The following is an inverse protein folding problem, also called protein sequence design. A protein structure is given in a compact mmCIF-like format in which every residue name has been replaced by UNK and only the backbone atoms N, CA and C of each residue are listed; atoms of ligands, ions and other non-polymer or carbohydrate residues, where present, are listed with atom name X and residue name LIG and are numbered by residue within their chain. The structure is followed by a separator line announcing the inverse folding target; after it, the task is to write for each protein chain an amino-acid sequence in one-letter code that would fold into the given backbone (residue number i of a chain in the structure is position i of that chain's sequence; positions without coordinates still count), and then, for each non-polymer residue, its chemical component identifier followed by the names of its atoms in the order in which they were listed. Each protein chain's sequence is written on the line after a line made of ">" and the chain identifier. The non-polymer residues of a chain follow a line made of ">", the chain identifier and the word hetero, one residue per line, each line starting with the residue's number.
data_IF_498236740686
#
_entry.id   IF_498236740686
#
_cell.length_a   1.000
_cell.length_b   1.000
_cell.length_c   1.000
_cell.angle_alpha   90.00
_cell.angle_beta   90.00
_cell.angle_gamma   90.00
#
_symmetry.space_group_name_H-M   'P 1'
#
loop_
_entity.id
_entity.type
_entity.pdbx_description
1 polymer ?
#
# COMPACT_ATOMS: atom_id res chain seq x y z
N UNK A 1 -0.87 7.08 -11.15
CA UNK A 1 0.67 6.86 -10.71
C UNK A 1 0.86 5.64 -11.66
N UNK A 2 0.36 4.50 -11.11
CA UNK A 2 1.09 3.12 -11.77
C UNK A 2 0.96 3.04 -12.90
N UNK A 3 0.27 2.96 -13.82
CA UNK A 3 0.33 3.38 -15.58
C UNK A 3 1.79 4.45 -15.72
N UNK A 4 1.88 5.23 -15.03
CA UNK A 4 2.98 6.55 -15.18
C UNK A 4 4.09 5.67 -14.48
N UNK A 5 4.18 5.32 -13.87
CA UNK A 5 5.14 4.40 -13.20
C UNK A 5 5.70 3.07 -13.78
N UNK A 6 5.17 2.56 -14.78
CA UNK A 6 5.14 0.91 -15.27
C UNK A 6 4.82 1.04 -16.76
N UNK A 7 4.02 1.90 -17.13
CA UNK A 7 3.87 1.96 -19.11
C UNK A 7 3.61 3.67 -19.08
N UNK A 8 4.93 4.24 -18.95
CA UNK A 8 5.12 5.84 -19.32
C UNK A 8 5.12 5.61 -20.70
N UNK A 9 4.38 7.14 -21.26
CA UNK A 9 4.58 7.39 -22.83
C UNK A 9 6.18 7.91 -22.97
N UNK A 10 6.72 7.92 -24.55
CA UNK A 10 7.83 8.67 -24.26
C UNK A 10 8.07 9.90 -23.90
N UNK A 11 6.92 10.50 -23.93
CA UNK A 11 7.23 12.13 -23.42
C UNK A 11 7.24 11.97 -21.75
N UNK A 12 6.62 11.07 -21.10
CA UNK A 12 6.58 10.84 -19.70
C UNK A 12 8.14 10.49 -19.79
N UNK A 13 8.35 9.28 -20.08
CA UNK A 13 9.94 9.04 -19.68
C UNK A 13 10.97 10.23 -20.02
N UNK A 14 10.83 11.03 -20.80
CA UNK A 14 11.50 12.39 -20.84
C UNK A 14 11.25 13.14 -19.62
N UNK A 15 10.22 13.18 -19.22
CA UNK A 15 10.38 14.54 -17.32
C UNK A 15 10.55 13.45 -16.23
N UNK A 16 10.25 12.03 -16.08
CA UNK A 16 10.52 11.00 -15.03
C UNK A 16 10.20 10.22 -15.34
N UNK A 17 11.57 9.27 -14.69
CA UNK A 17 11.49 7.85 -15.42
C UNK A 17 11.45 6.93 -13.66
N UNK A 18 10.25 6.02 -13.34
CA UNK A 18 10.31 5.67 -11.99
C UNK A 18 11.69 4.37 -11.84
N UNK A 19 12.57 4.23 -10.95
CA UNK A 19 12.96 3.78 -10.94
C UNK A 19 13.33 2.85 -9.20
N UNK A 20 12.41 3.03 -8.33
CA UNK A 20 11.79 2.51 -7.18
C UNK A 20 11.10 1.52 -7.24
N UNK A 21 10.51 1.61 -6.23
CA UNK A 21 9.81 0.12 -5.74
C UNK A 21 7.88 0.82 -5.60
N UNK A 22 7.36 0.15 -6.12
CA UNK A 22 6.13 0.68 -5.87
C UNK A 22 4.99 -0.66 -5.35
N UNK A 23 4.69 -0.87 -4.11
CA UNK A 23 3.53 -1.75 -3.50
C UNK A 23 2.32 -1.70 -3.48
N UNK A 24 1.25 -1.92 -4.04
CA UNK A 24 0.16 -1.72 -3.81
C UNK A 24 -0.54 -2.30 -2.87
N UNK A 25 -1.59 -2.21 -2.19
CA UNK A 25 -2.91 -3.01 -1.46
C UNK A 25 -4.21 -2.87 -1.95
N UNK A 26 -4.62 -3.44 -2.39
CA UNK A 26 -5.94 -3.53 -2.90
C UNK A 26 -7.15 -4.52 -1.88
N UNK A 27 -8.04 -4.27 -1.47
CA UNK A 27 -9.28 -4.27 -0.84
C UNK A 27 -10.33 -4.69 -1.94
N UNK A 28 -11.02 -5.74 -2.09
CA UNK A 28 -12.41 -5.81 -2.31
C UNK A 28 -12.99 -7.22 -1.56
N UNK A 29 -14.71 -6.80 -1.46
CA UNK A 29 -15.41 -8.08 -1.33
C UNK A 29 -15.28 -9.26 -1.40
N UNK A 30 -14.81 -8.97 -3.32
CA UNK A 30 -14.62 -10.77 -4.16
C UNK A 30 -13.77 -10.83 -5.45
N UNK A 31 -13.36 -11.38 -5.70
CA UNK A 31 -11.73 -11.66 -6.78
C UNK A 31 -12.33 -10.97 -8.14
N UNK A 32 -13.69 -11.01 -8.35
CA UNK A 32 -14.39 -10.23 -9.92
C UNK A 32 -15.03 -9.27 -9.51
N UNK A 33 -14.32 -8.46 -8.13
CA UNK A 33 -14.63 -6.89 -8.20
C UNK A 33 -13.18 -6.35 -8.35
N UNK A 34 -12.38 -7.14 -8.40
CA UNK A 34 -11.06 -5.62 -8.61
C UNK A 34 -10.95 -5.21 -9.69
N UNK A 35 -10.64 -3.95 -9.69
CA UNK A 35 -10.27 -3.38 -10.47
C UNK A 35 -8.85 -3.03 -11.19
N UNK A 36 -9.10 -3.16 -12.92
CA UNK A 36 -7.56 -3.01 -13.22
C UNK A 36 -6.51 -4.17 -13.23
N UNK A 37 -7.27 -5.18 -12.83
CA UNK A 37 -6.61 -6.82 -12.51
C UNK A 37 -5.44 -6.92 -13.96
N UNK A 38 -5.84 -6.95 -14.73
CA UNK A 38 -5.46 -7.52 -16.01
C UNK A 38 -3.75 -6.69 -16.50
N UNK A 39 -3.95 -5.28 -15.92
CA UNK A 39 -2.67 -4.11 -16.33
C UNK A 39 -2.46 -4.75 -14.81
N UNK A 40 -2.50 -4.35 -13.82
CA UNK A 40 -1.91 -4.82 -12.31
C UNK A 40 -0.57 -6.11 -12.32
N UNK A 41 -1.50 -7.55 -13.43
CA UNK A 41 -0.61 -8.05 -13.24
C UNK A 41 0.09 -8.33 -14.30
N UNK A 42 -0.03 -7.21 -15.33
CA UNK A 42 0.73 -7.16 -16.78
C UNK A 42 2.34 -6.28 -15.85
N UNK A 43 1.55 -5.57 -14.84
CA UNK A 43 3.07 -4.57 -14.30
C UNK A 43 3.94 -5.63 -13.41
N UNK A 44 3.11 -6.69 -12.76
CA UNK A 44 3.97 -7.26 -12.17
C UNK A 44 4.91 -8.33 -12.69
N UNK A 45 4.11 -8.73 -13.78
CA UNK A 45 4.87 -9.96 -14.77
C UNK A 45 6.24 -9.11 -15.29
N UNK A 46 6.03 -7.51 -16.37
CA UNK A 46 6.99 -7.16 -16.69
C UNK A 46 8.39 -6.29 -15.63
N UNK A 47 7.95 -6.42 -14.51
CA UNK A 47 8.74 -5.22 -13.53
C UNK A 47 8.65 -6.33 -11.94
N UNK A 48 9.00 -7.26 -11.78
CA UNK A 48 9.14 -7.94 -10.94
C UNK A 48 9.60 -8.21 -9.82
N UNK A 49 10.69 -7.06 -9.94
CA UNK A 49 11.80 -6.61 -8.68
C UNK A 49 11.17 -4.86 -8.19
N UNK A 50 10.00 -3.95 -8.88
CA UNK A 50 9.57 -3.08 -8.70
C UNK A 50 8.49 -2.29 -8.33
N UNK A 51 7.76 -3.69 -8.78
CA UNK A 51 6.01 -3.69 -8.28
C UNK A 51 6.01 -5.00 -7.17
N UNK A 52 5.01 -4.63 -6.65
CA UNK A 52 4.61 -5.90 -5.71
C UNK A 52 2.99 -5.65 -5.01
N UNK A 53 1.88 -6.35 -5.06
CA UNK A 53 0.74 -6.46 -5.34
C UNK A 53 0.24 -7.34 -4.43
N UNK A 54 -0.04 -6.79 -2.99
CA UNK A 54 -0.55 -7.49 -2.10
C UNK A 54 -2.52 -7.26 -2.14
N UNK A 55 -3.11 -8.10 -2.14
CA UNK A 55 -5.08 -8.29 -2.26
C UNK A 55 -5.58 -8.60 -1.10
N UNK A 56 -6.17 -7.75 -0.47
CA UNK A 56 -7.71 -8.54 1.01
C UNK A 56 -8.67 -8.79 0.09
N UNK A 57 -9.08 -10.19 0.06
CA UNK A 57 -10.39 -10.31 -0.89
C UNK A 57 -11.64 -10.96 0.49
N UNK A 58 -12.46 -9.83 1.51
CA UNK A 58 -13.17 -10.16 2.56
C UNK A 58 -14.06 -11.26 2.76
N UNK A 59 -14.31 -11.90 1.35
CA UNK A 59 -15.51 -12.79 1.31
C UNK A 59 -15.24 -14.01 0.62
N UNK A 60 -13.51 -13.76 0.45
CA UNK A 60 -12.73 -15.32 -0.29
C UNK A 60 -11.82 -15.40 0.82
N UNK A 61 -10.94 -14.89 1.19
CA UNK A 61 -9.57 -14.73 2.42
C UNK A 61 -10.25 -14.76 4.12
N UNK A 62 -9.65 -15.51 4.54
CA UNK A 62 -9.77 -15.28 6.21
C UNK A 62 -8.28 -14.80 6.55
N UNK A 63 -8.17 -14.05 7.61
CA UNK A 63 -7.07 -13.57 8.62
C UNK A 63 -6.79 -14.72 9.65
N UNK A 64 -5.85 -14.13 10.49
CA UNK A 64 -4.80 -15.45 11.28
C UNK A 64 -6.12 -15.76 12.59
N UNK A 65 -6.65 -15.04 12.39
CA UNK A 65 -8.27 -14.81 13.45
C UNK A 65 -9.36 -15.70 13.13
N UNK A 66 -9.03 -16.07 11.83
CA UNK A 66 -10.47 -16.69 11.54
C UNK A 66 -11.33 -15.84 10.64
N UNK A 67 -11.60 -14.50 10.92
CA UNK A 67 -12.10 -13.60 10.81
C UNK A 67 -11.93 -13.22 9.00
N UNK A 68 -13.08 -12.07 8.67
CA UNK A 68 -12.86 -11.78 7.08
C UNK A 68 -11.39 -10.82 7.20
N UNK A 69 -10.72 -11.18 5.59
CA UNK A 69 -9.08 -9.99 5.58
C UNK A 69 -9.69 -8.99 5.01
N UNK A 70 -8.96 -7.94 5.70
CA UNK A 70 -8.93 -6.87 4.96
C UNK A 70 -7.84 -5.99 4.76
N UNK A 71 -7.49 -5.25 4.35
CA UNK A 71 -6.46 -4.35 4.01
C UNK A 71 -5.95 -4.20 5.42
N UNK A 72 -6.05 -3.93 6.36
CA UNK A 72 -5.23 -3.61 7.73
C UNK A 72 -4.83 -5.02 8.15
N UNK A 73 -5.46 -5.86 8.01
CA UNK A 73 -4.55 -7.70 8.07
C UNK A 73 -3.27 -8.02 7.52
N UNK A 74 -3.56 -7.51 6.07
CA UNK A 74 -2.38 -7.49 5.10
C UNK A 74 -1.02 -6.36 5.49
N UNK A 75 -1.37 -5.35 5.99
CA UNK A 75 -0.69 -4.33 6.57
C UNK A 75 0.19 -4.66 7.88
N UNK A 76 -0.62 -5.74 8.66
CA UNK A 76 -0.02 -6.10 9.67
C UNK A 76 1.28 -7.26 8.58
N UNK A 77 0.56 -8.06 8.41
CA UNK A 77 1.46 -9.63 8.22
C UNK A 77 2.10 -9.00 7.71
N UNK A 78 2.52 -7.87 6.38
CA UNK A 78 3.72 -7.15 5.93
C UNK A 78 4.38 -5.39 6.73
N UNK A 79 4.25 -5.73 8.15
CA UNK A 79 4.82 -4.56 9.46
C UNK A 79 6.19 -4.65 8.87
N UNK A 80 7.25 -5.71 9.01
CA UNK A 80 8.60 -5.46 9.38
C UNK A 80 9.22 -5.04 8.14
N UNK A 81 8.59 -5.33 6.48
CA UNK A 81 8.70 -4.57 5.11
C UNK A 81 8.27 -3.76 4.73
N UNK A 82 7.07 -3.35 5.17
CA UNK A 82 6.34 -1.97 5.25
C UNK A 82 7.51 -0.87 6.28
N UNK A 83 8.10 -0.90 7.04
CA UNK A 83 8.36 -0.09 7.94
C UNK A 83 9.99 0.18 7.40
N UNK A 84 10.61 -1.32 6.58
CA UNK A 84 11.68 -0.69 6.26
C UNK A 84 11.74 -0.12 4.84
N UNK A 85 10.31 0.06 3.96
CA UNK A 85 10.10 0.99 3.17
C UNK A 85 10.57 2.49 3.81
N UNK A 86 9.32 2.62 5.19
CA UNK A 86 9.36 3.55 5.76
C UNK A 86 10.32 4.04 6.16
N UNK A 87 11.65 3.83 6.22
CA UNK A 87 12.63 4.52 6.84
C UNK A 87 13.31 4.92 5.32
N UNK A 88 13.58 4.73 3.94
CA UNK A 88 13.67 5.51 3.57
C UNK A 88 12.70 6.73 3.33
N UNK A 89 13.62 8.06 3.36
CA UNK A 89 13.06 9.23 3.01
C UNK A 89 12.23 9.49 1.66
N UNK A 90 12.72 8.94 0.54
CA UNK A 90 12.23 9.21 -0.60
C UNK A 90 10.61 7.99 -0.50
N UNK A 91 10.51 7.66 0.44
CA UNK A 91 9.15 6.57 0.51
C UNK A 91 7.72 7.87 0.73
N UNK A 92 7.00 7.32 0.07
CA UNK A 92 5.66 8.04 -0.12
C UNK A 92 4.71 6.95 0.30
N UNK A 93 3.45 7.28 1.43
CA UNK A 93 2.46 6.48 1.30
C UNK A 93 0.97 7.09 1.00
N UNK A 94 0.29 6.37 0.08
CA UNK A 94 -0.80 7.37 -0.17
C UNK A 94 -2.46 6.11 0.30
N UNK A 95 -3.16 6.92 0.82
CA UNK A 95 -4.32 5.85 1.53
C UNK A 95 -5.50 6.54 0.76
N UNK A 96 -6.32 5.83 -0.07
CA UNK A 96 -7.73 5.73 -0.74
C UNK A 96 -8.69 5.33 -0.31
N UNK A 97 -9.85 5.41 -0.53
CA UNK A 97 -10.87 4.55 -0.16
C UNK A 97 -12.16 4.85 0.66
N UNK A 98 -12.93 4.46 1.57
CA UNK A 98 -13.66 4.91 2.48
C UNK A 98 -13.16 5.03 3.50
N UNK A 99 -13.60 6.62 4.24
CA UNK A 99 -12.99 6.59 5.35
C UNK A 99 -13.44 6.13 7.16
N UNK A 100 -13.67 5.01 6.82
CA UNK A 100 -14.72 4.21 7.97
C UNK A 100 -12.67 3.33 7.93
N UNK A 101 -12.14 2.90 6.65
CA UNK A 101 -11.37 1.97 6.99
C UNK A 101 -9.94 3.16 7.81
N UNK A 102 -10.03 4.21 7.49
CA UNK A 102 -8.80 4.97 8.42
C UNK A 102 -8.41 4.67 9.81
N UNK A 103 -9.60 4.37 10.91
CA UNK A 103 -9.11 3.35 12.23
C UNK A 103 -8.36 2.19 12.18
N UNK A 104 -9.22 1.52 10.82
CA UNK A 104 -8.45 0.19 11.16
C UNK A 104 -7.03 0.24 10.82
N UNK A 105 -6.59 0.99 9.74
CA UNK A 105 -5.35 1.81 9.16
C UNK A 105 -4.44 1.37 10.35
N UNK A 106 -5.05 2.92 10.85
CA UNK A 106 -3.99 3.47 11.79
C UNK A 106 -3.93 2.51 12.84
N UNK A 107 -4.77 1.26 13.40
CA UNK A 107 -4.69 0.73 14.48
C UNK A 107 -3.33 -0.44 14.04
N UNK A 108 -3.86 -1.16 12.89
CA UNK A 108 -2.38 -2.08 11.91
C UNK A 108 -0.87 -1.08 12.38
N UNK A 109 -1.36 0.10 11.79
CA UNK A 109 -0.20 1.03 11.67
C UNK A 109 0.44 1.00 13.32
N UNK A 110 -0.15 1.26 14.02
CA UNK A 110 0.25 1.07 15.83
C UNK A 110 1.14 0.11 16.35
N UNK A 111 0.22 -1.12 15.65
CA UNK A 111 0.69 -2.80 15.88
C UNK A 111 1.85 -2.36 15.36
N UNK A 112 2.18 -2.52 14.45
CA UNK A 112 3.20 -2.67 13.54
C UNK A 112 4.62 -2.31 13.80
N UNK A 113 3.98 -0.61 13.84
CA UNK A 113 5.39 0.19 14.82
C UNK A 113 5.67 -0.29 16.23
N UNK A 114 4.76 -0.54 16.96
CA UNK A 114 5.24 -1.18 18.21
C UNK A 114 5.88 -2.57 17.99
N UNK A 115 5.63 -3.15 17.15
CA UNK A 115 6.77 -4.63 16.96
C UNK A 115 8.07 -4.12 16.37
N UNK A 116 8.19 -3.27 16.03
CA UNK A 116 9.64 -2.56 15.40
C UNK A 116 10.22 -1.38 16.27
N UNK A 117 9.58 -0.95 17.70
CA UNK A 117 10.12 -0.47 19.19
C UNK A 117 9.98 0.85 18.18
N UNK A 118 9.11 1.05 17.57
CA UNK A 118 8.45 2.59 16.91
C UNK A 118 7.30 3.22 17.09
N UNK A 119 6.96 4.40 17.66
CA UNK A 119 5.68 4.96 17.86
C UNK A 119 4.84 5.80 17.08
N UNK A 120 3.95 5.00 16.20
CA UNK A 120 3.32 5.30 15.20
C UNK A 120 2.61 7.06 15.50
N UNK A 121 1.99 6.82 17.18
CA UNK A 121 1.68 8.67 17.10
C UNK A 121 2.05 9.67 16.89
N UNK A 122 3.83 9.30 16.72
CA UNK A 122 4.54 10.05 16.87
C UNK A 122 5.29 10.26 15.33
N UNK A 123 5.08 9.01 14.63
CA UNK A 123 5.76 8.90 13.06
C UNK A 123 4.94 9.30 12.24
N UNK A 124 3.99 9.27 12.38
CA UNK A 124 2.13 9.54 11.67
C UNK A 124 2.71 10.82 11.62
N UNK A 125 2.36 12.33 12.35
CA UNK A 125 2.50 13.70 12.41
C UNK A 125 3.54 14.12 11.20
N UNK A 126 5.08 13.59 11.89
CA UNK A 126 6.46 13.75 10.55
C UNK A 126 6.24 13.23 9.39
N UNK A 127 5.83 11.88 9.42
CA UNK A 127 5.45 12.02 7.96
C UNK A 127 4.67 12.67 6.75
N UNK A 128 3.46 13.00 7.45
CA UNK A 128 2.85 14.06 7.01
C UNK A 128 3.52 15.60 6.61
N UNK A 129 4.04 15.76 7.56
CA UNK A 129 4.69 17.27 7.32
C UNK A 129 5.91 16.82 6.71
N UNK A 130 6.53 15.77 6.71
CA UNK A 130 7.76 15.90 5.91
C UNK A 130 6.46 15.51 3.99
N UNK A 131 5.63 15.45 3.63
CA UNK A 131 4.30 15.55 2.48
C UNK A 131 4.54 13.92 2.34
N UNK A 132 4.68 13.37 3.07
CA UNK A 132 5.23 11.43 2.60
C UNK A 132 4.11 10.75 2.62
N UNK A 133 3.04 11.32 3.68
CA UNK A 133 1.03 10.75 3.77
C UNK A 133 0.56 11.54 3.60
N UNK A 134 -0.34 10.50 2.34
CA UNK A 134 -1.25 11.67 1.36
C UNK A 134 -2.84 10.27 1.65
N UNK A 135 -3.65 11.11 2.53
CA UNK A 135 -4.94 10.47 2.83
C UNK A 135 -5.79 11.23 1.49
N UNK A 136 -6.72 10.61 0.94
CA UNK A 136 -7.74 10.42 0.07
C UNK A 136 -9.17 9.64 0.01
N UNK A 137 -9.68 10.34 1.33
CA UNK A 137 -10.95 9.33 2.18
C UNK A 137 -11.94 9.85 1.95
N UNK A 138 -13.47 9.24 1.92
CA UNK A 138 -14.60 9.61 0.98
C UNK A 138 -15.72 9.11 1.88
#
# INVERSE_FOLDING_TARGET
>A
YLRRMFEPTEKEKNKWNFKGKAWLFMGAPKSANLLYEEDLQRYLSDNPDNFKYTKAISREQQNTKGGRMYIQDRVLESANELFNMIEDEKTHIYLCGLKGMEPGIDEAMTKAADEKGLNWSELRPQLKKAGRWHVETY
#
